data_IF_935541833341
#
_entry.id   IF_935541833341
#
_cell.length_a   1.000
_cell.length_b   1.000
_cell.length_c   1.000
_cell.angle_alpha   90.00
_cell.angle_beta   90.00
_cell.angle_gamma   90.00
#
_symmetry.space_group_name_H-M   'P 1'
#
loop_
_entity.id
_entity.type
_entity.pdbx_description
1 polymer ?
#
# COMPACT_ATOMS: atom_id res chain seq x y z
N UNK A 1 -16.78 -17.46 52.54
CA UNK A 1 -15.48 -18.33 53.26
C UNK A 1 -14.72 -17.92 51.96
N UNK A 2 -13.51 -17.38 52.10
CA UNK A 2 -12.55 -17.12 51.38
C UNK A 2 -11.19 -18.04 52.34
N UNK A 3 -10.42 -18.28 51.39
CA UNK A 3 -8.78 -18.46 51.72
C UNK A 3 -7.82 -17.25 51.16
N UNK A 4 -7.22 -17.13 51.60
CA UNK A 4 -5.54 -17.01 52.08
C UNK A 4 -5.00 -16.72 50.97
N UNK A 5 -4.04 -15.35 50.91
CA UNK A 5 -2.90 -15.63 50.34
C UNK A 5 -1.69 -16.31 51.01
N UNK A 6 -0.89 -16.71 50.23
CA UNK A 6 0.65 -17.24 50.43
C UNK A 6 1.32 -16.07 49.92
N UNK A 7 2.37 -15.36 50.59
CA UNK A 7 3.53 -14.65 50.33
C UNK A 7 4.88 -15.61 50.56
N UNK A 8 5.30 -15.52 49.02
CA UNK A 8 7.15 -16.49 49.44
C UNK A 8 7.98 -15.47 49.34
N UNK A 9 8.72 -14.96 50.82
CA UNK A 9 9.73 -14.35 50.48
C UNK A 9 10.96 -14.66 49.86
N UNK A 10 11.64 -13.21 49.42
CA UNK A 10 12.73 -12.89 49.02
C UNK A 10 13.95 -13.07 49.46
N UNK A 11 15.11 -13.93 49.26
CA UNK A 11 16.30 -14.43 49.65
C UNK A 11 17.12 -13.63 48.56
N UNK A 12 18.41 -12.26 49.08
CA UNK A 12 19.29 -11.84 48.68
C UNK A 12 20.48 -12.46 48.60
N UNK A 13 21.33 -13.01 47.95
CA UNK A 13 22.85 -13.32 48.27
C UNK A 13 23.35 -11.72 46.90
N UNK A 14 24.47 -11.37 47.38
CA UNK A 14 25.13 -10.58 46.51
C UNK A 14 26.31 -11.68 46.40
N UNK A 15 27.14 -11.04 45.31
CA UNK A 15 28.53 -11.18 44.77
C UNK A 15 28.94 -10.39 44.10
N UNK A 16 29.71 -9.33 44.19
CA UNK A 16 30.75 -8.48 43.70
C UNK A 16 31.54 -9.29 42.83
N UNK A 17 31.99 -8.87 42.04
CA UNK A 17 33.54 -8.90 41.29
C UNK A 17 33.43 -7.80 39.59
N UNK A 18 34.42 -6.93 40.29
CA UNK A 18 35.63 -6.61 39.49
C UNK A 18 36.14 -6.84 38.29
N UNK A 19 36.79 -6.09 37.62
CA UNK A 19 37.49 -5.85 36.63
C UNK A 19 37.57 -5.78 35.04
N UNK A 20 37.22 -5.38 34.08
CA UNK A 20 38.64 -4.60 33.62
C UNK A 20 38.31 -3.53 32.57
N UNK A 21 38.62 -2.49 32.49
CA UNK A 21 38.37 -1.35 31.94
C UNK A 21 39.56 -1.55 30.72
N UNK A 22 39.26 -1.74 29.10
CA UNK A 22 40.58 -1.58 28.44
C UNK A 22 40.16 -0.28 27.38
N UNK A 23 41.34 0.87 27.89
CA UNK A 23 41.27 1.56 26.53
C UNK A 23 42.36 1.25 25.32
N UNK A 24 41.79 1.42 24.32
CA UNK A 24 42.16 1.28 23.24
C UNK A 24 42.04 3.20 22.27
N UNK A 25 42.74 3.76 22.88
CA UNK A 25 43.64 5.39 21.80
C UNK A 25 44.77 4.75 21.63
N UNK A 26 44.42 4.56 20.07
CA UNK A 26 45.47 4.76 19.28
C UNK A 26 45.58 5.71 17.84
N UNK A 27 46.45 7.32 18.07
CA UNK A 27 46.70 8.28 17.14
C UNK A 27 47.06 7.46 15.52
N UNK A 28 46.39 8.25 14.54
CA UNK A 28 46.91 7.99 13.49
C UNK A 28 47.20 9.83 12.83
N UNK A 29 48.27 9.60 12.79
CA UNK A 29 48.39 11.11 12.39
C UNK A 29 48.13 11.56 10.96
N UNK A 30 47.75 12.98 10.85
CA UNK A 30 47.58 13.50 9.44
C UNK A 30 49.09 13.53 8.10
N UNK A 31 49.01 13.29 7.31
CA UNK A 31 49.75 13.85 6.19
C UNK A 31 48.65 14.46 5.34
N UNK A 32 49.39 15.77 4.59
CA UNK A 32 48.38 16.81 3.95
C UNK A 32 49.79 16.64 2.57
N UNK A 33 48.64 16.51 1.91
CA UNK A 33 48.94 16.27 0.13
C UNK A 33 47.67 16.90 -0.29
N UNK A 34 47.90 18.05 -0.66
CA UNK A 34 47.14 18.98 -1.69
C UNK A 34 47.51 18.39 -3.14
N UNK A 35 46.28 18.00 -3.55
CA UNK A 35 46.27 18.06 -5.01
C UNK A 35 45.16 18.05 -6.26
N UNK A 36 44.62 19.60 -6.68
CA UNK A 36 44.38 20.16 -7.48
C UNK A 36 43.53 18.98 -8.62
N UNK A 37 42.63 18.60 -8.82
CA UNK A 37 42.72 17.83 -10.47
C UNK A 37 40.89 18.24 -10.47
N UNK A 38 41.54 19.02 -11.38
CA UNK A 38 39.84 19.65 -12.37
C UNK A 38 39.77 18.52 -12.89
N UNK A 39 38.85 17.74 -12.50
CA UNK A 39 38.13 16.63 -14.16
C UNK A 39 37.04 17.52 -15.18
N UNK A 40 37.63 17.79 -16.23
CA UNK A 40 37.03 18.18 -17.61
C UNK A 40 35.92 16.64 -17.82
N UNK A 41 34.64 17.15 -17.84
CA UNK A 41 33.73 16.30 -18.39
C UNK A 41 34.80 15.28 -19.40
N UNK A 42 34.50 14.32 -19.95
CA UNK A 42 34.85 13.82 -20.91
C UNK A 42 34.13 13.62 -22.15
N UNK A 43 34.71 14.16 -23.09
CA UNK A 43 33.54 14.24 -24.26
C UNK A 43 32.67 13.10 -24.88
N UNK A 44 33.08 11.82 -24.19
CA UNK A 44 32.23 11.04 -24.35
C UNK A 44 30.96 10.90 -23.55
N UNK A 45 30.75 11.70 -22.37
CA UNK A 45 29.53 11.75 -21.50
C UNK A 45 28.66 12.83 -22.15
N UNK A 46 29.32 14.11 -22.78
CA UNK A 46 28.55 14.85 -23.74
C UNK A 46 27.85 14.28 -25.19
N UNK A 47 28.87 13.17 -25.56
CA UNK A 47 28.11 12.71 -26.75
C UNK A 47 27.16 11.67 -26.15
N UNK A 48 26.87 10.86 -25.30
CA UNK A 48 25.75 10.56 -24.66
C UNK A 48 24.65 10.81 -24.27
N UNK A 49 24.88 12.40 -23.32
CA UNK A 49 23.65 13.23 -23.36
C UNK A 49 23.09 13.38 -24.82
N UNK A 50 23.67 14.47 -25.94
CA UNK A 50 23.55 14.74 -27.08
C UNK A 50 22.71 13.05 -28.07
N UNK A 51 23.12 11.93 -27.87
CA UNK A 51 22.53 10.82 -28.17
C UNK A 51 21.36 10.64 -27.84
N UNK A 52 20.85 10.66 -26.20
CA UNK A 52 19.65 10.13 -25.85
C UNK A 52 18.65 11.15 -26.19
N UNK A 53 19.40 12.45 -26.05
CA UNK A 53 18.26 13.51 -26.38
C UNK A 53 17.86 13.75 -27.90
N UNK A 54 18.94 13.55 -28.82
CA UNK A 54 18.52 12.88 -30.02
C UNK A 54 17.58 11.73 -30.65
N UNK A 55 17.54 10.77 -29.79
CA UNK A 55 16.40 9.84 -29.89
C UNK A 55 14.99 9.82 -28.92
N UNK A 56 15.23 11.23 -27.84
CA UNK A 56 13.91 11.43 -27.40
C UNK A 56 12.90 11.88 -28.50
N UNK A 57 13.33 13.25 -29.16
CA UNK A 57 13.03 14.16 -30.26
C UNK A 57 12.58 12.73 -31.10
N UNK A 58 13.32 12.32 -32.10
CA UNK A 58 13.06 11.07 -32.42
C UNK A 58 12.09 10.00 -32.89
N UNK A 59 11.46 10.00 -31.38
CA UNK A 59 10.33 9.03 -30.83
C UNK A 59 9.23 10.23 -30.96
N UNK A 60 9.02 11.05 -30.26
CA UNK A 60 8.13 12.55 -30.40
C UNK A 60 8.07 12.47 -32.24
N UNK A 61 8.97 12.41 -33.12
CA UNK A 61 8.56 12.91 -34.21
C UNK A 61 7.70 11.35 -35.08
N UNK A 62 8.40 10.56 -34.84
CA UNK A 62 7.94 9.21 -35.26
C UNK A 62 6.08 9.01 -34.67
N UNK A 63 6.11 9.25 -33.80
CA UNK A 63 4.60 8.91 -33.39
C UNK A 63 3.61 9.80 -33.88
N UNK A 64 4.20 11.61 -34.18
CA UNK A 64 3.18 12.37 -35.01
C UNK A 64 2.85 12.04 -36.67
N UNK A 65 4.13 11.17 -37.25
CA UNK A 65 3.53 11.59 -38.83
C UNK A 65 3.10 9.34 -38.99
N UNK A 66 2.62 8.78 -38.71
CA UNK A 66 2.17 7.48 -38.29
C UNK A 66 0.27 7.49 -38.42
N UNK A 67 -0.01 8.50 -38.60
CA UNK A 67 -2.03 8.90 -39.05
C UNK A 67 -1.93 9.08 -39.85
N UNK A 68 -2.17 7.99 -41.19
CA UNK A 68 -2.44 7.99 -42.36
C UNK A 68 -3.31 7.15 -42.38
N UNK A 69 -4.55 7.43 -42.26
CA UNK A 69 -5.41 6.03 -42.37
C UNK A 69 -5.68 5.70 -44.18
N UNK A 70 -5.59 4.31 -44.18
CA UNK A 70 -6.29 3.62 -45.67
C UNK A 70 -7.59 3.71 -45.47
N UNK A 71 -8.26 3.84 -46.30
CA UNK A 71 -9.49 4.09 -47.44
C UNK A 71 -9.31 2.46 -46.96
N UNK A 72 -11.01 1.76 -47.21
CA UNK A 72 -11.09 0.59 -47.64
C UNK A 72 -11.97 0.05 -49.03
N UNK A 73 -11.08 -0.38 -49.95
CA UNK A 73 -11.00 -1.57 -51.14
C UNK A 73 -12.37 -1.95 -50.29
N UNK A 74 -13.29 -2.45 -50.94
CA UNK A 74 -14.32 -3.44 -50.79
C UNK A 74 -14.07 -4.69 -51.35
N UNK A 75 -13.81 -5.63 -50.88
CA UNK A 75 -13.70 -7.26 -51.57
C UNK A 75 -14.63 -7.81 -50.25
N UNK A 76 -15.72 -8.26 -51.24
CA UNK A 76 -16.93 -9.18 -50.25
C UNK A 76 -16.77 -10.52 -49.97
N UNK A 77 -17.02 -11.09 -48.83
CA UNK A 77 -17.31 -12.26 -48.39
C UNK A 77 -18.11 -12.71 -47.10
N UNK A 78 -19.62 -12.73 -47.60
CA UNK A 78 -20.31 -12.63 -46.30
C UNK A 78 -20.32 -14.13 -45.90
N UNK A 79 -20.12 -14.04 -44.65
CA UNK A 79 -20.76 -15.31 -43.40
C UNK A 79 -21.35 -14.71 -42.30
N UNK A 80 -22.67 -15.96 -42.79
CA UNK A 80 -23.86 -15.39 -42.00
C UNK A 80 -23.53 -15.87 -40.46
N UNK A 81 -23.17 -14.94 -39.81
CA UNK A 81 -23.46 -15.26 -37.97
C UNK A 81 -24.53 -15.04 -37.71
N UNK A 82 -25.65 -16.08 -36.95
CA UNK A 82 -26.86 -16.16 -36.86
C UNK A 82 -26.64 -15.44 -35.26
N UNK A 83 -27.99 -14.73 -35.30
CA UNK A 83 -28.43 -13.31 -34.46
C UNK A 83 -28.75 -14.16 -32.91
N UNK A 84 -27.85 -14.00 -32.14
CA UNK A 84 -28.57 -14.33 -30.94
C UNK A 84 -28.54 -12.86 -30.03
N UNK A 85 -29.63 -12.75 -30.20
CA UNK A 85 -30.01 -11.19 -29.33
C UNK A 85 -29.86 -11.59 -27.53
N UNK A 86 -28.34 -10.93 -27.05
CA UNK A 86 -28.03 -10.53 -25.86
C UNK A 86 -27.74 -8.64 -25.99
N UNK A 87 -28.34 -8.06 -25.62
CA UNK A 87 -28.15 -6.97 -25.78
C UNK A 87 -26.38 -6.15 -25.10
N UNK A 88 -25.79 -6.30 -25.43
CA UNK A 88 -24.05 -5.86 -25.12
C UNK A 88 -24.26 -4.40 -25.80
N UNK A 89 -24.66 -3.63 -24.03
CA UNK A 89 -24.00 -2.57 -23.85
C UNK A 89 -22.43 -2.21 -24.81
N UNK A 90 -22.26 -1.18 -25.40
CA UNK A 90 -21.16 -1.06 -25.49
C UNK A 90 -20.20 -0.37 -24.37
N UNK A 91 -18.94 -1.16 -24.39
CA UNK A 91 -18.33 -0.73 -22.68
C UNK A 91 -18.34 0.51 -22.46
N UNK A 92 -18.41 1.18 -21.70
CA UNK A 92 -18.42 3.01 -20.97
C UNK A 92 -16.90 3.34 -21.24
N UNK A 93 -16.13 4.28 -21.56
CA UNK A 93 -15.40 4.89 -21.66
C UNK A 93 -14.58 4.40 -20.05
N UNK A 94 -14.99 4.94 -19.29
CA UNK A 94 -14.72 4.13 -17.79
C UNK A 94 -14.51 2.52 -18.02
N UNK A 95 -14.91 2.17 -18.10
CA UNK A 95 -14.76 0.37 -18.30
C UNK A 95 -13.19 0.53 -19.00
N UNK A 96 -12.93 0.84 -20.29
CA UNK A 96 -12.07 0.74 -20.97
C UNK A 96 -10.68 1.24 -20.50
N UNK A 97 -10.76 2.53 -19.58
CA UNK A 97 -10.05 3.14 -18.77
C UNK A 97 -9.41 1.80 -17.78
N UNK A 98 -10.19 1.63 -16.85
CA UNK A 98 -10.33 0.61 -15.79
C UNK A 98 -9.00 -0.47 -16.51
N UNK A 99 -9.70 -1.25 -17.61
CA UNK A 99 -9.04 -2.23 -18.93
C UNK A 99 -7.79 -1.88 -18.55
N UNK A 100 -7.56 -0.82 -19.42
CA UNK A 100 -5.84 -0.23 -19.83
C UNK A 100 -5.30 0.40 -18.83
N UNK A 101 -5.38 0.79 -17.81
CA UNK A 101 -4.44 0.24 -16.33
C UNK A 101 -4.49 -0.46 -15.74
N UNK A 102 -5.35 -1.73 -15.46
CA UNK A 102 -4.96 -2.74 -15.34
C UNK A 102 -4.32 -3.81 -15.87
N UNK A 103 -4.03 -3.56 -16.96
CA UNK A 103 -2.94 -4.07 -17.94
C UNK A 103 -1.85 -3.26 -17.53
N UNK A 104 -1.51 -1.67 -17.87
CA UNK A 104 -0.29 -1.23 -17.62
C UNK A 104 0.03 -1.75 -15.88
N UNK A 105 -0.67 -1.71 -14.88
CA UNK A 105 -0.24 -2.34 -13.64
C UNK A 105 0.32 -3.66 -13.33
N UNK A 106 -0.19 -4.62 -14.54
CA UNK A 106 0.08 -5.89 -14.45
C UNK A 106 1.30 -5.94 -14.98
N UNK A 107 1.66 -5.44 -16.05
CA UNK A 107 2.62 -5.10 -16.64
C UNK A 107 4.06 -4.75 -15.76
N UNK A 108 3.47 -3.77 -15.27
CA UNK A 108 4.70 -2.74 -14.80
C UNK A 108 4.59 -3.92 -13.07
N UNK A 109 4.03 -4.23 -12.64
CA UNK A 109 4.54 -5.37 -11.44
C UNK A 109 4.90 -6.64 -11.68
N UNK A 110 5.02 -7.44 -13.03
CA UNK A 110 5.33 -8.35 -13.36
C UNK A 110 7.16 -7.98 -14.33
N UNK A 111 7.37 -6.77 -14.59
CA UNK A 111 8.50 -6.13 -14.79
C UNK A 111 9.27 -6.39 -13.19
N UNK A 112 8.96 -5.26 -12.57
CA UNK A 112 9.45 -4.80 -11.33
C UNK A 112 10.03 -6.27 -10.69
N UNK A 113 8.51 -6.85 -10.51
CA UNK A 113 8.86 -8.34 -9.43
C UNK A 113 9.67 -9.09 -10.37
N UNK A 114 10.13 -9.40 -11.45
CA UNK A 114 11.00 -10.15 -12.25
C UNK A 114 12.66 -9.76 -11.59
N UNK A 115 13.01 -8.67 -11.16
CA UNK A 115 14.30 -8.34 -10.42
C UNK A 115 14.60 -9.52 -9.26
N UNK A 116 16.11 -10.00 -9.27
CA UNK A 116 16.42 -11.06 -8.53
C UNK A 116 16.34 -10.79 -6.94
N UNK A 117 16.22 -9.36 -6.66
CA UNK A 117 16.35 -8.70 -5.23
C UNK A 117 14.92 -8.92 -4.77
N UNK A 118 13.90 -9.01 -5.73
CA UNK A 118 12.70 -9.44 -5.37
C UNK A 118 11.83 -10.43 -4.74
N UNK A 119 11.24 -10.77 -3.82
CA UNK A 119 10.58 -11.79 -3.31
C UNK A 119 9.69 -12.38 -4.40
N UNK A 120 10.01 -13.88 -4.66
CA UNK A 120 9.39 -14.38 -5.69
C UNK A 120 8.50 -15.55 -5.19
N UNK A 121 8.75 -16.10 -3.76
CA UNK A 121 7.28 -16.73 -2.86
C UNK A 121 7.02 -16.80 -1.84
N UNK A 122 6.08 -16.40 -1.53
CA UNK A 122 5.59 -16.25 0.56
C UNK A 122 7.30 -16.74 1.44
N UNK A 123 7.53 -17.99 0.87
CA UNK A 123 9.02 -19.37 1.50
C UNK A 123 9.86 -18.42 1.55
N UNK A 124 9.54 -17.49 0.71
CA UNK A 124 11.65 -16.67 0.70
C UNK A 124 11.42 -14.84 1.27
N UNK A 125 9.87 -15.11 2.05
CA UNK A 125 10.00 -13.68 2.57
C UNK A 125 10.52 -14.09 4.47
N UNK A 126 10.62 -13.11 5.00
CA UNK A 126 11.29 -12.74 6.41
C UNK A 126 9.86 -13.70 7.34
N UNK A 127 10.71 -14.08 8.54
CA UNK A 127 9.41 -14.42 9.14
C UNK A 127 8.28 -13.38 9.67
N UNK A 128 8.64 -12.31 9.82
CA UNK A 128 8.19 -10.61 10.23
C UNK A 128 6.71 -10.36 8.89
N UNK A 129 7.75 -10.38 7.37
CA UNK A 129 6.49 -10.49 6.40
C UNK A 129 5.64 -11.20 6.14
N UNK A 130 6.03 -12.13 6.31
CA UNK A 130 5.29 -13.61 6.12
C UNK A 130 4.10 -13.83 6.91
N UNK A 131 4.37 -13.35 8.29
CA UNK A 131 3.05 -13.37 9.61
C UNK A 131 2.70 -12.35 8.77
N UNK A 132 2.85 -11.04 8.53
CA UNK A 132 2.07 -9.86 8.67
C UNK A 132 1.03 -10.29 6.93
N UNK A 133 1.75 -10.73 5.86
CA UNK A 133 1.03 -11.32 4.61
C UNK A 133 -0.22 -12.35 5.07
N UNK A 134 0.20 -13.11 6.06
CA UNK A 134 -1.04 -14.05 6.21
C UNK A 134 -1.96 -13.76 7.14
N UNK A 135 -1.52 -12.87 8.00
CA UNK A 135 -2.52 -12.44 8.73
C UNK A 135 -3.44 -11.45 8.30
N UNK A 136 -3.35 -10.98 6.90
CA UNK A 136 -3.82 -9.85 5.81
C UNK A 136 -4.64 -10.59 4.77
N UNK A 137 -4.29 -11.62 4.57
CA UNK A 137 -4.89 -12.50 3.15
C UNK A 137 -6.09 -13.76 4.44
N UNK A 138 -7.39 -13.25 3.39
CA UNK A 138 -8.33 -13.43 3.77
C UNK A 138 -8.96 -14.73 3.01
N UNK A 139 -9.50 -15.94 3.83
CA UNK A 139 -9.87 -16.91 2.61
C UNK A 139 -11.40 -17.62 2.24
N UNK A 140 -11.97 -17.50 0.89
CA UNK A 140 -13.14 -18.17 0.62
C UNK A 140 -12.89 -19.63 0.08
N UNK A 141 -13.35 -20.64 0.59
CA UNK A 141 -13.16 -21.98 0.07
C UNK A 141 -14.22 -21.93 -1.20
N UNK A 142 -15.36 -21.80 -0.33
CA UNK A 142 -16.84 -22.02 -1.35
C UNK A 142 -16.28 -21.52 -2.84
N UNK A 143 -16.11 -20.11 -3.22
CA UNK A 143 -15.96 -19.72 -4.12
C UNK A 143 -14.63 -19.53 -4.54
N UNK A 144 -13.27 -20.12 -4.20
CA UNK A 144 -12.23 -20.69 -4.06
C UNK A 144 -11.12 -19.31 -4.67
N UNK A 145 -11.34 -18.40 -3.82
CA UNK A 145 -10.62 -17.37 -3.68
C UNK A 145 -9.21 -16.13 -3.03
N UNK A 146 -8.83 -15.85 -2.62
CA UNK A 146 -7.96 -15.25 -1.74
C UNK A 146 -7.76 -13.80 -1.75
N UNK A 147 -8.24 -13.03 -0.68
CA UNK A 147 -8.66 -11.74 -0.63
C UNK A 147 -7.21 -10.78 0.51
N UNK A 148 -6.44 -10.12 -0.23
CA UNK A 148 -5.14 -9.49 0.87
C UNK A 148 -6.16 -7.94 0.88
N UNK A 149 -6.48 -7.83 1.92
CA UNK A 149 -7.23 -6.64 2.66
C UNK A 149 -6.12 -5.48 2.66
N UNK A 150 -6.56 -4.56 2.48
CA UNK A 150 -5.61 -3.20 2.65
C UNK A 150 -6.77 -2.17 3.62
N UNK A 151 -6.55 -1.47 4.94
CA UNK A 151 -6.57 -0.53 5.90
C UNK A 151 -6.99 0.11 4.56
N UNK A 152 -8.02 1.34 4.70
CA UNK A 152 -8.51 2.31 4.48
C UNK A 152 -8.63 2.43 2.38
N UNK A 153 -8.57 1.44 2.56
CA UNK A 153 -8.94 0.68 0.70
C UNK A 153 -10.39 0.04 0.25
N UNK A 154 -10.99 0.30 1.07
CA UNK A 154 -12.75 -0.36 1.56
C UNK A 154 -12.61 -1.73 1.85
N UNK A 155 -11.55 -2.30 2.72
CA UNK A 155 -11.38 -3.62 3.46
C UNK A 155 -12.91 -3.60 4.42
N UNK A 156 -13.47 -2.88 4.98
CA UNK A 156 -14.64 -3.61 5.55
C UNK A 156 -15.77 -3.57 5.23
N UNK A 157 -15.77 -3.20 3.80
CA UNK A 157 -17.09 -3.81 2.53
C UNK A 157 -16.74 -4.67 2.10
N UNK A 158 -15.48 -5.08 1.77
CA UNK A 158 -15.33 -6.42 0.98
C UNK A 158 -15.11 -7.67 2.72
N UNK A 159 -15.00 -7.33 3.50
CA UNK A 159 -14.76 -8.18 4.89
C UNK A 159 -16.54 -8.59 5.06
N UNK A 160 -17.31 -7.26 4.51
CA UNK A 160 -19.39 -7.37 4.93
C UNK A 160 -19.27 -8.71 3.74
N UNK A 161 -19.11 -8.18 1.98
CA UNK A 161 -19.06 -9.46 1.11
C UNK A 161 -18.65 -10.56 1.21
N UNK A 162 -17.42 -10.58 2.22
CA UNK A 162 -17.08 -12.06 2.35
C UNK A 162 -18.30 -12.62 3.47
N UNK A 163 -18.33 -12.35 4.60
CA UNK A 163 -19.23 -12.76 5.48
C UNK A 163 -20.43 -13.43 4.47
N UNK A 164 -20.88 -12.44 3.89
CA UNK A 164 -22.33 -13.04 2.87
C UNK A 164 -22.06 -14.09 2.08
N UNK A 165 -20.74 -13.93 1.15
CA UNK A 165 -20.74 -15.05 0.77
C UNK A 165 -20.01 -16.63 1.33
N UNK A 166 -20.02 -16.54 2.71
CA UNK A 166 -19.59 -17.79 3.40
C UNK A 166 -20.69 -17.81 3.90
N UNK A 167 -22.11 -17.27 3.58
CA UNK A 167 -23.52 -17.94 4.77
C UNK A 167 -23.47 -17.03 6.27
N UNK A 168 -22.30 -16.11 6.77
CA UNK A 168 -22.52 -15.51 7.93
C UNK A 168 -23.67 -14.30 8.17
N UNK A 169 -23.89 -13.76 6.99
CA UNK A 169 -24.54 -12.67 7.01
C UNK A 169 -25.72 -13.05 5.54
N UNK A 170 -26.59 -12.60 5.82
CA UNK A 170 -27.70 -13.04 4.81
C UNK A 170 -27.50 -11.96 3.84
N UNK A 171 -26.84 -10.64 3.91
CA UNK A 171 -26.84 -9.14 2.98
C UNK A 171 -25.77 -8.45 3.74
N UNK A 172 -25.43 -7.68 2.83
CA UNK A 172 -24.41 -6.79 3.28
C UNK A 172 -24.54 -4.96 3.47
N UNK A 173 -24.50 -5.39 4.40
CA UNK A 173 -25.58 -4.61 5.79
C UNK A 173 -24.25 -3.32 6.17
N UNK A 174 -23.84 -2.45 5.26
CA UNK A 174 -22.92 -1.08 5.98
C UNK A 174 -22.93 -0.37 7.04
N UNK A 175 -24.97 -0.30 7.99
CA UNK A 175 -24.68 0.29 9.05
C UNK A 175 -24.57 -0.52 10.29
N UNK A 176 -24.43 -2.04 10.19
CA UNK A 176 -23.79 -2.99 11.02
C UNK A 176 -22.46 -2.60 11.28
N UNK A 177 -21.93 -2.24 12.89
CA UNK A 177 -20.40 -2.07 12.94
C UNK A 177 -19.60 -3.38 12.73
N UNK A 178 -18.96 -3.17 11.96
CA UNK A 178 -17.81 -4.44 11.06
C UNK A 178 -16.86 -5.20 13.01
N UNK A 179 -17.40 -6.43 13.00
CA UNK A 179 -16.32 -7.13 13.29
C UNK A 179 -15.64 -7.74 12.33
N UNK A 180 -14.18 -7.45 11.98
CA UNK A 180 -13.16 -7.56 11.45
C UNK A 180 -12.30 -9.11 11.70
N UNK A 181 -12.44 -9.81 12.45
CA UNK A 181 -12.37 -11.07 12.65
C UNK A 181 -13.00 -12.05 12.66
N UNK A 182 -14.41 -12.23 13.11
CA UNK A 182 -14.95 -13.39 13.42
C UNK A 182 -15.53 -13.26 12.47
N UNK A 183 -16.02 -14.97 12.14
CA UNK A 183 -16.39 -15.62 10.92
C UNK A 183 -15.84 -15.13 9.37
N UNK A 184 -14.29 -15.05 9.61
CA UNK A 184 -13.31 -14.87 8.95
C UNK A 184 -12.01 -15.36 9.19
N UNK A 185 -12.40 -16.18 7.82
CA UNK A 185 -10.87 -17.05 7.48
C UNK A 185 -9.64 -16.40 6.90
N UNK A 186 -8.22 -16.32 7.95
CA UNK A 186 -7.35 -15.85 7.56
C UNK A 186 -6.33 -17.40 6.71
N UNK A 187 -5.54 -16.71 6.08
CA UNK A 187 -4.31 -17.68 5.86
C UNK A 187 -3.64 -17.93 7.06
N UNK A 188 -3.15 -17.48 7.79
CA UNK A 188 -2.63 -17.62 9.37
C UNK A 188 -3.17 -18.67 10.18
N UNK A 189 -4.06 -19.23 9.45
CA UNK A 189 -4.99 -20.10 10.53
C UNK A 189 -4.93 -21.37 9.91
N UNK A 190 -4.17 -21.43 9.05
CA UNK A 190 -4.33 -22.79 8.15
C UNK A 190 -2.74 -23.49 8.56
N UNK A 191 -2.61 -24.86 8.41
CA UNK A 191 -1.53 -25.40 8.09
C UNK A 191 -0.96 -24.91 6.54
N UNK A 192 0.75 -25.17 6.65
CA UNK A 192 1.71 -24.52 5.52
C UNK A 192 1.31 -25.37 4.10
N UNK A 193 0.84 -26.30 4.09
CA UNK A 193 0.51 -27.25 3.24
C UNK A 193 -1.04 -26.90 2.12
N UNK A 194 -2.07 -26.18 3.28
CA UNK A 194 -3.12 -25.87 2.81
C UNK A 194 -3.11 -24.36 2.21
N UNK A 195 -1.92 -23.80 3.29
CA UNK A 195 -1.64 -22.21 2.49
C UNK A 195 -1.09 -22.59 0.97
N UNK A 196 -0.34 -23.47 1.00
CA UNK A 196 0.61 -23.84 -0.46
C UNK A 196 -0.56 -24.40 -1.37
N UNK A 197 -1.62 -25.19 -1.24
CA UNK A 197 -2.52 -25.19 -2.12
C UNK A 197 -3.64 -23.95 -2.64
N UNK A 198 -3.69 -23.22 -1.86
CA UNK A 198 -4.75 -22.10 -2.07
C UNK A 198 -3.76 -21.41 -2.64
N UNK A 199 -2.73 -20.88 -2.05
CA UNK A 199 -1.88 -19.56 -2.93
C UNK A 199 -1.63 -19.97 -4.66
N UNK A 200 -1.80 -21.18 -4.81
CA UNK A 200 -1.34 -21.92 -5.75
C UNK A 200 -2.65 -22.15 -7.32
N UNK A 201 -3.66 -22.05 -5.94
CA UNK A 201 -4.99 -23.13 -6.75
C UNK A 201 -6.58 -22.07 -6.60
N UNK A 202 -6.26 -21.28 -5.71
CA UNK A 202 -7.07 -19.81 -5.45
C UNK A 202 -6.92 -18.31 -6.50
N UNK A 203 -8.25 -18.15 -6.97
CA UNK A 203 -8.35 -16.78 -7.45
C UNK A 203 -7.71 -15.62 -6.45
N UNK A 204 -6.64 -14.69 -6.89
CA UNK A 204 -5.98 -14.10 -5.82
C UNK A 204 -6.42 -12.66 -6.37
N UNK A 205 -7.03 -11.68 -5.29
CA UNK A 205 -7.09 -10.29 -5.56
C UNK A 205 -6.71 -9.43 -4.13
N UNK A 206 -6.61 -8.28 -4.65
CA UNK A 206 -6.53 -7.30 -3.60
C UNK A 206 -6.79 -5.66 -4.30
N UNK A 207 -7.07 -4.45 -3.35
CA UNK A 207 -7.21 -3.44 -4.20
C UNK A 207 -6.31 -2.22 -3.38
N UNK A 208 -5.62 -1.93 -4.37
CA UNK A 208 -5.14 0.06 -4.05
C UNK A 208 -5.60 0.65 -3.80
N UNK A 209 -4.62 2.29 -3.52
CA UNK A 209 -5.44 3.61 -3.46
C UNK A 209 -3.90 4.44 -3.36
N UNK A 210 -4.42 5.36 -4.09
CA UNK A 210 -3.05 6.53 -4.27
C UNK A 210 -2.28 6.50 -2.33
N UNK A 211 -1.11 6.68 -2.71
CA UNK A 211 0.00 6.11 -1.29
C UNK A 211 -0.74 7.17 -0.24
N UNK A 212 -0.18 8.57 -0.40
CA UNK A 212 -0.81 9.47 0.27
C UNK A 212 -1.83 9.78 0.33
N UNK A 213 -2.87 9.29 -0.17
CA UNK A 213 -4.73 9.46 -0.16
C UNK A 213 -4.55 9.02 0.78
N UNK A 214 -4.25 7.39 0.91
CA UNK A 214 -4.43 6.40 2.04
C UNK A 214 -4.01 6.67 2.99
N UNK A 215 -2.51 7.07 3.37
CA UNK A 215 -2.01 7.38 4.65
C UNK A 215 -2.98 8.44 4.81
N UNK A 216 -3.12 10.14 4.54
CA UNK A 216 -3.94 10.77 5.05
C UNK A 216 -5.37 10.92 5.40
N UNK A 217 -6.21 9.41 4.82
CA UNK A 217 -7.30 9.05 5.13
C UNK A 217 -6.79 8.31 6.51
N UNK A 218 -6.03 7.52 6.74
CA UNK A 218 -5.50 6.67 7.98
C UNK A 218 -5.27 7.86 9.15
N UNK A 219 -4.73 8.80 8.64
CA UNK A 219 -3.96 9.71 9.61
C UNK A 219 -5.31 10.44 10.43
N UNK A 220 -6.29 10.89 9.36
CA UNK A 220 -7.72 11.45 9.56
C UNK A 220 -8.62 10.73 10.45
N UNK A 221 -8.59 9.82 10.03
CA UNK A 221 -9.82 8.67 10.76
C UNK A 221 -9.08 8.18 11.99
N UNK A 222 -7.93 7.97 12.10
CA UNK A 222 -7.06 7.13 13.37
C UNK A 222 -7.31 8.32 14.55
N UNK A 223 -6.62 8.89 14.16
CA UNK A 223 -6.39 10.95 15.21
C UNK A 223 -7.59 11.63 15.60
N UNK A 224 -8.53 11.63 14.34
CA UNK A 224 -9.41 13.05 14.45
C UNK A 224 -10.86 11.66 15.02
N UNK A 225 -11.13 10.52 15.05
CA UNK A 225 -12.04 9.73 15.12
C UNK A 225 -12.11 8.57 16.18
N UNK A 226 -10.78 7.71 16.09
CA UNK A 226 -10.83 6.58 17.51
C UNK A 226 -10.09 7.00 18.46
N UNK A 227 -10.55 7.36 19.31
CA UNK A 227 -10.08 7.35 21.20
C UNK A 227 -8.91 6.46 21.17
N UNK A 228 -9.21 5.04 20.74
CA UNK A 228 -8.10 3.88 21.25
C UNK A 228 -6.91 3.91 20.55
N UNK A 229 -6.59 4.73 19.17
CA UNK A 229 -5.29 4.92 18.49
C UNK A 229 -5.14 6.33 19.03
N UNK A 230 -6.05 7.54 19.61
CA UNK A 230 -5.46 8.65 20.32
C UNK A 230 -4.94 8.40 21.41
N UNK A 231 -5.02 7.23 22.31
CA UNK A 231 -4.71 6.90 23.58
C UNK A 231 -3.31 6.12 23.50
N UNK A 232 -2.95 5.54 22.30
CA UNK A 232 -2.08 4.42 22.16
C UNK A 232 -0.66 5.05 21.90
N UNK A 233 -1.19 5.48 20.08
CA UNK A 233 -0.03 5.97 19.77
C UNK A 233 -0.17 7.36 19.76
N UNK A 234 -1.40 8.56 19.78
CA UNK A 234 -1.09 9.84 19.64
C UNK A 234 -0.76 10.85 20.73
N UNK A 235 -0.58 10.17 21.87
CA UNK A 235 -0.52 10.20 23.23
C UNK A 235 1.51 9.91 22.94
N UNK A 236 1.87 8.88 22.50
CA UNK A 236 3.32 8.37 22.07
C UNK A 236 3.75 9.73 21.47
N UNK A 237 3.42 9.94 20.36
CA UNK A 237 3.62 10.80 19.15
C UNK A 237 3.86 12.15 19.79
N UNK A 238 2.76 12.64 20.49
CA UNK A 238 3.11 14.15 20.83
C UNK A 238 4.03 14.19 22.28
N UNK A 239 4.07 13.32 22.63
CA UNK A 239 5.22 13.19 23.55
C UNK A 239 6.54 12.98 23.36
N UNK A 240 7.06 12.45 22.35
CA UNK A 240 7.84 12.27 21.78
C UNK A 240 8.37 13.63 20.62
N UNK A 241 7.59 14.17 20.15
CA UNK A 241 7.52 15.19 18.97
C UNK A 241 7.08 16.65 19.03
N UNK A 242 6.54 17.15 20.22
CA UNK A 242 5.95 17.96 20.36
C UNK A 242 6.97 18.87 21.22
N UNK A 243 7.63 19.94 20.87
CA UNK A 243 8.10 20.67 22.05
C UNK A 243 7.70 21.93 22.93
N UNK A 244 8.17 22.17 23.71
CA UNK A 244 7.67 23.27 24.35
C UNK A 244 6.87 23.81 25.27
N UNK A 245 5.95 22.21 25.09
CA UNK A 245 4.85 21.80 26.09
C UNK A 245 5.09 22.07 27.66
N UNK A 246 3.82 22.48 28.10
CA UNK A 246 4.02 22.79 29.57
C UNK A 246 4.04 21.22 30.63
N UNK A 247 4.85 20.79 31.43
CA UNK A 247 4.81 19.70 32.11
C UNK A 247 3.64 19.05 32.82
N UNK A 248 2.34 19.97 32.87
CA UNK A 248 1.34 19.54 33.55
C UNK A 248 -0.07 19.25 32.39
N UNK A 249 0.35 19.40 31.22
CA UNK A 249 -1.15 19.53 30.16
C UNK A 249 -0.96 18.34 29.96
N UNK A 250 -2.25 17.67 29.93
CA UNK A 250 -2.89 16.50 30.04
C UNK A 250 -2.58 16.52 28.55
N UNK A 251 -2.09 14.99 28.29
CA UNK A 251 -2.13 14.28 26.72
C UNK A 251 -3.01 13.31 26.62
N UNK A 252 -4.01 14.01 25.49
CA UNK A 252 -5.16 13.18 24.70
C UNK A 252 -5.12 12.24 23.85
N UNK A 253 -3.83 13.22 22.64
CA UNK A 253 -3.44 12.32 21.64
C UNK A 253 -4.78 12.68 20.13
N UNK A 254 -5.31 13.43 20.41
CA UNK A 254 -6.63 13.76 19.82
C UNK A 254 -5.95 14.64 18.99
N UNK A 255 -4.87 15.80 19.23
CA UNK A 255 -4.52 16.62 19.06
C UNK A 255 -3.13 16.46 17.88
N UNK A 256 -2.94 15.48 17.34
CA UNK A 256 -1.82 15.13 16.31
C UNK A 256 -1.55 15.61 15.59
N UNK A 257 -0.58 16.68 15.29
CA UNK A 257 -0.76 17.21 13.78
C UNK A 257 -0.04 16.21 12.77
N UNK A 258 -0.31 16.98 11.66
CA UNK A 258 0.20 15.70 10.34
C UNK A 258 1.95 15.85 10.04
N UNK A 259 2.58 16.79 10.92
CA UNK A 259 3.97 16.79 11.16
C UNK A 259 4.58 15.76 11.81
N UNK A 260 3.98 16.09 12.98
CA UNK A 260 3.87 14.80 14.10
C UNK A 260 4.07 13.21 14.10
N UNK A 261 3.26 13.29 13.14
CA UNK A 261 2.10 12.00 12.53
C UNK A 261 3.61 11.75 11.77
N UNK A 262 4.03 12.22 10.56
CA UNK A 262 5.20 12.26 9.97
C UNK A 262 6.86 11.98 10.16
N UNK A 263 6.90 12.85 11.24
CA UNK A 263 8.15 12.62 11.96
C UNK A 263 8.25 11.18 12.68
N UNK A 264 7.08 10.68 13.27
CA UNK A 264 6.94 9.25 13.80
C UNK A 264 6.90 8.08 12.89
N UNK A 265 6.44 8.37 11.69
CA UNK A 265 6.44 7.21 10.62
C UNK A 265 8.03 7.05 9.85
N UNK A 266 8.93 8.19 10.28
CA UNK A 266 9.63 8.35 9.85
C UNK A 266 10.91 7.36 10.77
N UNK A 267 10.59 7.31 12.03
CA UNK A 267 11.65 6.65 12.90
C UNK A 267 10.82 5.14 12.85
N UNK A 268 9.66 5.24 12.60
CA UNK A 268 9.29 3.65 12.76
C UNK A 268 9.78 2.51 11.58
N UNK A 269 10.42 1.44 11.70
CA UNK A 269 10.76 0.43 10.84
C UNK A 269 9.68 -0.07 9.76
N UNK A 270 9.92 0.01 8.47
CA UNK A 270 8.63 0.10 7.72
C UNK A 270 7.93 -1.71 7.79
N UNK A 271 8.55 -2.59 8.48
CA UNK A 271 8.00 -4.09 8.72
C UNK A 271 7.28 -4.27 10.03
N UNK A 272 7.45 -2.93 10.83
CA UNK A 272 6.87 -2.85 12.00
C UNK A 272 5.73 -1.89 11.96
N UNK A 273 5.10 -1.41 10.94
CA UNK A 273 4.43 -0.19 11.25
C UNK A 273 3.00 -0.73 11.15
N UNK A 274 2.13 0.18 11.95
CA UNK A 274 0.78 -0.06 12.15
C UNK A 274 -0.07 -0.20 10.58
N UNK A 275 -0.60 -1.64 10.56
CA UNK A 275 -1.36 -2.04 9.09
C UNK A 275 -2.21 -0.40 8.59
N UNK A 276 -2.69 0.52 9.29
CA UNK A 276 -3.18 1.37 8.62
C UNK A 276 -2.33 2.21 7.81
N UNK A 277 -0.90 2.29 7.94
CA UNK A 277 -0.25 3.36 7.50
C UNK A 277 1.17 2.49 6.77
N UNK A 278 1.19 1.17 6.97
CA UNK A 278 2.32 0.44 6.62
C UNK A 278 1.78 0.12 5.06
N UNK A 279 3.04 0.45 4.17
CA UNK A 279 2.80 0.38 3.07
C UNK A 279 2.57 -0.80 2.33
N UNK A 280 1.43 -0.79 0.80
CA UNK A 280 0.47 -1.69 0.85
C UNK A 280 1.36 -3.15 -0.07
N UNK A 281 2.91 -2.66 -0.17
CA UNK A 281 3.70 -3.64 -0.98
C UNK A 281 4.36 -4.44 0.67
N UNK A 282 4.51 -4.15 1.98
CA UNK A 282 5.09 -4.26 3.04
C UNK A 282 3.62 -5.36 3.30
N UNK A 283 1.74 -5.04 3.32
CA UNK A 283 1.04 -5.98 4.13
C UNK A 283 0.87 -7.36 3.08
N UNK A 284 0.67 -6.61 1.75
CA UNK A 284 0.52 -7.77 0.85
C UNK A 284 1.28 -8.67 -0.05
N UNK A 285 2.50 -8.60 -0.54
CA UNK A 285 3.62 -9.34 -1.08
C UNK A 285 3.65 -9.18 -2.70
N UNK A 286 3.09 -8.07 -3.54
CA UNK A 286 2.84 -8.70 -4.36
C UNK A 286 3.38 -9.55 -5.56
N UNK A 287 5.30 -9.39 -4.91
CA UNK A 287 6.04 -10.27 -6.05
C UNK A 287 6.17 -11.72 -5.91
N UNK A 288 5.83 -11.66 -4.32
CA UNK A 288 5.66 -12.92 -3.21
C UNK A 288 4.72 -13.64 -3.87
N UNK A 289 3.21 -13.52 -3.76
CA UNK A 289 2.02 -14.10 -4.33
C UNK A 289 1.81 -14.15 -5.43
N UNK A 290 1.99 -13.08 -6.56
CA UNK A 290 1.51 -13.08 -7.65
C UNK A 290 -0.20 -13.03 -7.76
N UNK A 291 -0.58 -12.21 -7.70
CA UNK A 291 -2.26 -11.52 -7.71
C UNK A 291 -2.66 -11.46 -8.99
N UNK A 292 -3.88 -12.59 -9.06
CA UNK A 292 -3.98 -12.75 -10.18
C UNK A 292 -5.14 -11.33 -11.04
N UNK A 293 -5.59 -10.52 -9.80
CA UNK A 293 -6.20 -8.84 -10.29
C UNK A 293 -6.14 -8.06 -8.90
N UNK A 294 -5.24 -6.80 -9.57
CA UNK A 294 -5.43 -5.59 -8.53
C UNK A 294 -6.23 -4.58 -9.04
N UNK A 295 -7.39 -4.60 -7.89
CA UNK A 295 -8.41 -3.29 -8.19
C UNK A 295 -8.08 -1.76 -7.94
N UNK A 296 -8.25 -0.82 -7.83
CA UNK A 296 -7.95 0.60 -7.52
C UNK A 296 -9.47 0.90 -6.66
N UNK A 297 -8.70 1.71 -5.91
CA UNK A 297 -9.78 2.53 -5.11
C UNK A 297 -10.58 3.44 -5.90
N UNK A 298 -10.04 4.27 -6.57
CA UNK A 298 -10.43 4.98 -7.70
C UNK A 298 -11.55 4.34 -8.58
N UNK A 299 -11.39 3.36 -9.17
CA UNK A 299 -12.72 2.70 -9.76
C UNK A 299 -13.07 1.36 -8.68
N UNK A 300 -13.38 1.71 -7.28
CA UNK A 300 -13.58 0.76 -6.74
C UNK A 300 -15.18 -0.08 -7.03
N UNK A 301 -16.19 0.47 -7.79
CA UNK A 301 -17.38 -0.23 -7.86
C UNK A 301 -17.20 -1.44 -9.39
N UNK A 302 -16.61 -0.79 -10.46
CA UNK A 302 -16.46 -1.62 -11.62
C UNK A 302 -15.40 -2.56 -11.35
N UNK A 303 -14.58 -2.29 -10.60
CA UNK A 303 -13.07 -3.75 -10.11
C UNK A 303 -14.15 -4.72 -9.26
N UNK A 304 -14.59 -4.27 -8.21
CA UNK A 304 -15.39 -5.13 -7.21
C UNK A 304 -16.55 -5.50 -8.04
N UNK A 305 -17.08 -5.44 -9.24
CA UNK A 305 -18.06 -5.87 -9.76
C UNK A 305 -17.64 -6.59 -11.05
N UNK A 306 -16.20 -6.79 -10.92
CA UNK A 306 -15.70 -7.70 -11.89
C UNK A 306 -15.18 -8.93 -10.68
N UNK A 307 -14.72 -8.79 -9.85
CA UNK A 307 -14.09 -9.57 -9.02
C UNK A 307 -15.60 -10.36 -8.78
N UNK A 308 -16.54 -10.12 -8.58
CA UNK A 308 -17.84 -10.66 -8.15
C UNK A 308 -18.01 -11.76 -9.02
N UNK A 309 -18.68 -11.14 -10.09
CA UNK A 309 -18.33 -11.91 -11.35
C UNK A 309 -17.97 -13.21 -11.48
N UNK A 310 -16.35 -12.50 -11.52
CA UNK A 310 -14.86 -14.06 -11.42
C UNK A 310 -15.16 -14.79 -10.74
N UNK A 311 -15.61 -14.96 -9.78
CA UNK A 311 -15.88 -15.52 -8.54
C UNK A 311 -16.80 -16.22 -8.46
N UNK A 312 -17.75 -15.90 -8.99
CA UNK A 312 -19.37 -17.02 -9.23
C UNK A 312 -20.15 -16.30 -8.04
N UNK A 313 -20.07 -15.16 -7.61
CA UNK A 313 -21.04 -14.61 -6.66
C UNK A 313 -22.19 -14.79 -6.81
N UNK A 314 -23.09 -14.73 -6.08
CA UNK A 314 -24.75 -15.02 -6.53
C UNK A 314 -25.28 -13.41 -7.00
N UNK A 315 -26.49 -13.63 -7.98
CA UNK A 315 -26.72 -11.93 -8.26
C UNK A 315 -27.17 -11.30 -7.78
N UNK A 316 -27.67 -11.25 -6.13
CA UNK A 316 -28.36 -10.70 -5.62
C UNK A 316 -26.96 -9.92 -4.44
N UNK A 317 -25.74 -10.51 -4.39
CA UNK A 317 -24.75 -9.59 -3.77
C UNK A 317 -23.73 -8.74 -4.37
N UNK A 318 -23.97 -7.57 -4.22
CA UNK A 318 -23.25 -6.13 -4.55
C UNK A 318 -22.17 -5.73 -3.62
N UNK A 319 -21.38 -4.79 -4.48
CA UNK A 319 -20.39 -4.59 -3.54
C UNK A 319 -21.35 -2.66 -3.39
N UNK A 320 -21.16 -2.59 -1.74
CA UNK A 320 -21.90 -1.58 -1.50
C UNK A 320 -21.36 -0.42 -1.58
N UNK A 321 -22.26 0.69 -1.97
CA UNK A 321 -22.28 2.06 -2.76
C UNK A 321 -21.32 3.06 -1.42
N UNK A 322 -20.67 3.74 -2.07
CA UNK A 322 -20.14 4.59 -1.41
C UNK A 322 -21.42 5.36 -0.41
N UNK A 323 -20.47 5.19 0.98
CA UNK A 323 -22.12 5.97 1.72
C UNK A 323 -21.62 7.82 1.77
N UNK A 324 -22.83 8.37 1.97
CA UNK A 324 -22.81 10.15 1.59
C UNK A 324 -22.22 10.80 3.11
N UNK A 325 -22.15 10.00 4.49
CA UNK A 325 -21.25 10.65 5.28
C UNK A 325 -19.86 9.85 5.07
N UNK A 326 -18.98 9.57 4.30
CA UNK A 326 -17.88 9.46 4.28
C UNK A 326 -17.38 10.66 3.37
N UNK A 327 -16.21 11.20 4.59
CA UNK A 327 -15.53 12.19 3.83
C UNK A 327 -14.12 11.88 2.77
N UNK A 328 -14.32 12.14 1.66
CA UNK A 328 -12.96 11.27 0.93
C UNK A 328 -12.06 12.37 1.24
N UNK A 329 -11.09 12.20 1.04
CA UNK A 329 -9.70 12.73 0.32
C UNK A 329 -9.55 13.44 -0.61
N UNK A 330 -10.08 14.47 -0.87
CA UNK A 330 -9.50 15.44 -2.43
C UNK A 330 -7.93 15.55 -2.35
N UNK A 331 -7.90 15.87 -3.94
CA UNK A 331 -6.38 16.50 -4.15
C UNK A 331 -6.21 17.66 -3.34
N UNK A 332 -7.20 18.87 -3.62
CA UNK A 332 -6.77 19.92 -2.82
C UNK A 332 -6.66 19.57 -1.05
N UNK A 333 -7.43 18.76 -0.41
CA UNK A 333 -7.07 18.24 0.63
C UNK A 333 -5.42 17.41 0.87
N UNK A 334 -5.15 17.00 0.28
CA UNK A 334 -3.80 16.12 -0.03
C UNK A 334 -2.80 17.32 -0.06
N UNK A 335 -2.77 17.97 -1.34
CA UNK A 335 -2.19 18.96 -1.51
C UNK A 335 -2.41 19.64 -0.19
N UNK A 336 -2.80 20.56 0.52
CA UNK A 336 -2.87 21.03 1.55
C UNK A 336 -1.85 20.86 2.75
N UNK A 337 -2.07 19.37 2.91
CA UNK A 337 -1.53 18.60 4.12
C UNK A 337 0.37 18.35 3.72
N UNK A 338 0.76 17.90 2.60
CA UNK A 338 1.53 17.72 1.77
C UNK A 338 2.54 19.35 1.64
N UNK A 339 1.89 19.98 1.51
CA UNK A 339 2.38 21.48 1.29
C UNK A 339 2.18 22.15 2.59
N UNK A 340 1.91 21.89 3.93
CA UNK A 340 2.06 22.16 4.75
C UNK A 340 3.65 21.51 5.78
N UNK A 341 3.87 20.10 5.34
CA UNK A 341 5.05 19.63 5.92
C UNK A 341 6.00 20.51 5.09
N UNK A 342 6.98 20.52 5.97
CA UNK A 342 9.14 20.76 6.25
C UNK A 342 9.22 19.71 4.50
N UNK A 343 9.92 20.66 3.79
CA UNK A 343 10.38 20.13 2.48
C UNK A 343 11.14 18.76 2.93
N UNK A 344 12.27 18.82 4.01
CA UNK A 344 12.82 17.43 4.19
C UNK A 344 12.18 16.50 4.92
N UNK A 345 10.92 16.12 5.84
CA UNK A 345 9.58 15.90 6.34
C UNK A 345 9.27 14.69 4.99
N UNK A 346 8.74 15.51 3.65
CA UNK A 346 8.45 15.08 2.58
C UNK A 346 8.93 13.90 1.77
N UNK A 347 10.41 14.74 1.49
CA UNK A 347 11.75 14.06 0.91
C UNK A 347 11.83 12.83 1.62
N UNK A 348 12.13 13.03 2.76
CA UNK A 348 11.97 11.60 4.00
C UNK A 348 10.89 10.57 4.32
N UNK A 349 9.88 10.49 3.69
CA UNK A 349 8.82 11.00 3.50
C UNK A 349 8.11 9.68 2.14
N UNK A 350 8.24 9.92 1.39
CA UNK A 350 8.18 9.48 -0.24
C UNK A 350 8.96 7.82 -0.34
N UNK A 351 9.98 7.85 -0.02
CA UNK A 351 10.83 6.58 0.15
C UNK A 351 10.24 5.77 0.43
N UNK A 352 10.14 5.66 1.84
CA UNK A 352 8.98 4.61 2.40
C UNK A 352 7.79 4.31 1.88
N UNK A 353 7.50 4.72 0.87
CA UNK A 353 5.90 4.15 0.48
C UNK A 353 6.37 4.01 -1.60
N UNK A 354 7.59 4.17 -1.75
CA UNK A 354 8.15 3.95 -3.30
C UNK A 354 7.87 2.88 -4.08
N UNK A 355 7.61 1.93 -3.40
CA UNK A 355 6.94 0.50 -4.13
C UNK A 355 5.65 1.11 -4.67
N UNK A 356 4.95 1.32 -3.47
CA UNK A 356 3.69 1.52 -3.63
C UNK A 356 3.15 2.27 -4.74
N UNK A 357 3.89 3.38 -4.91
CA UNK A 357 3.84 4.40 -6.49
C UNK A 357 4.26 3.54 -7.34
N UNK A 358 5.09 3.14 -7.23
CA UNK A 358 6.00 2.52 -8.59
C UNK A 358 5.61 1.13 -8.73
N UNK A 359 4.96 0.30 -8.41
CA UNK A 359 4.35 -1.12 -8.36
C UNK A 359 2.69 -0.84 -9.08
N UNK A 360 2.09 -0.17 -8.29
CA UNK A 360 0.89 0.55 -8.66
C UNK A 360 0.62 1.25 -9.12
N UNK A 361 1.79 1.76 -9.80
CA UNK A 361 1.32 2.83 -11.39
C UNK A 361 0.91 4.42 -10.89
N UNK A 362 0.94 5.01 -9.47
CA UNK A 362 0.70 6.25 -9.08
C UNK A 362 1.50 7.12 -8.79
N UNK A 363 1.34 8.22 -9.59
CA UNK A 363 2.24 8.90 -9.94
C UNK A 363 2.92 9.93 -8.35
N UNK A 364 3.98 10.15 -8.28
CA UNK A 364 5.05 10.96 -6.96
C UNK A 364 4.06 12.37 -7.22
N UNK A 365 3.93 12.41 -5.67
CA UNK A 365 3.36 13.89 -5.68
C UNK A 365 3.79 14.92 -6.24
N UNK A 366 3.35 16.47 -6.61
CA UNK A 366 4.21 17.35 -6.94
C UNK A 366 4.12 18.10 -6.01
N UNK A 367 5.13 18.09 -5.16
CA UNK A 367 5.58 19.17 -4.44
C UNK A 367 6.23 20.57 -4.50
N UNK A 368 6.66 20.94 -5.28
CA UNK A 368 7.87 21.89 -5.44
C UNK A 368 7.44 23.19 -5.07
N UNK A 369 7.90 23.77 -4.19
CA UNK A 369 7.97 25.27 -3.77
C UNK A 369 7.25 25.78 -4.79
N UNK A 370 7.27 25.73 -5.80
CA UNK A 370 6.52 26.61 -7.12
C UNK A 370 5.16 26.77 -6.68
N UNK A 371 4.42 24.56 -6.52
CA UNK A 371 2.98 24.37 -6.49
C UNK A 371 2.71 24.40 -5.16
N UNK A 372 3.78 24.48 -4.04
CA UNK A 372 2.85 24.93 -2.91
C UNK A 372 2.71 26.53 -2.42
N UNK A 373 3.25 27.60 -3.44
CA UNK A 373 2.63 28.78 -3.15
C UNK A 373 1.85 29.12 -3.34
N UNK A 374 0.46 28.48 -2.93
CA UNK A 374 -1.24 29.00 -3.23
C UNK A 374 -1.84 29.22 -1.58
#
# INVERSE_FOLDING_TARGET
MLPRRQEYGMKRSGGARSGSVINFRSAMKLSSGRRSSAVLPSLLTFLVIVASGGLLLMIEKGMLNGMETPSPRSNGRRLDFHRGQAGGRSPDAADLESQILQEIRNRTIKTMCSHKNMPHSVWSLSLLQRKTLLQHVLVNDKHRFLYCYVPKVACSNWKRVLKVLSGALENVDVNIKMDHRSDLVFLSSLKPEEIRYRLKHYFKFMFVREPMERLLSAYRNKFGEIESYQKKYGVEIIKRYRKGRAKDAAITGDDVTFAEFVRYLLDEDVERMNEHWMPIYNLCQPCAVSYDFIGSYEHLESDAEFVLQHVGAPPHVHFPERQTWYKPVTTETIHYYLCSLPQKLLRELLPKYILDFSLFTYPLPNTTAAHCRH
#
